data_IF_558277749660
#
_entry.id   IF_558277749660
#
_cell.length_a   1.000
_cell.length_b   1.000
_cell.length_c   1.000
_cell.angle_alpha   90.00
_cell.angle_beta   90.00
_cell.angle_gamma   90.00
#
_symmetry.space_group_name_H-M   'P 1'
#
loop_
_entity.id
_entity.type
_entity.pdbx_description
1 polymer ?
#
# COMPACT_ATOMS: atom_id res chain seq x y z
N UNK A 1 30.98 -7.81 -31.75
CA UNK A 1 31.01 -8.13 -33.15
C UNK A 1 30.42 -7.06 -33.88
N UNK A 2 31.13 -6.11 -35.21
CA UNK A 2 30.11 -5.17 -35.44
C UNK A 2 29.71 -5.97 -36.89
N UNK A 3 28.65 -5.58 -36.79
CA UNK A 3 27.40 -6.39 -38.18
C UNK A 3 28.25 -5.31 -39.65
N UNK A 4 29.01 -6.23 -40.25
CA UNK A 4 29.19 -6.29 -41.46
C UNK A 4 28.39 -5.65 -42.45
N UNK A 5 27.06 -5.27 -42.27
CA UNK A 5 25.92 -5.41 -43.26
C UNK A 5 26.23 -4.25 -44.09
N UNK A 6 26.59 -4.49 -45.60
CA UNK A 6 27.11 -3.43 -46.58
C UNK A 6 26.01 -2.55 -46.54
N UNK A 7 25.75 -1.28 -45.61
CA UNK A 7 24.96 -0.01 -45.72
C UNK A 7 24.53 0.09 -47.17
N UNK A 8 24.07 0.08 -48.06
CA UNK A 8 23.82 0.67 -49.08
C UNK A 8 24.08 2.21 -48.59
N UNK A 9 24.98 3.41 -49.97
CA UNK A 9 25.09 4.88 -49.67
C UNK A 9 24.21 5.64 -49.40
N UNK A 10 22.64 5.27 -50.08
CA UNK A 10 21.72 6.09 -49.79
C UNK A 10 20.77 6.15 -48.47
N UNK A 11 21.02 5.16 -48.01
CA UNK A 11 20.56 4.68 -46.16
C UNK A 11 21.62 5.99 -44.90
N UNK A 12 22.63 6.14 -45.43
CA UNK A 12 23.42 7.31 -45.07
C UNK A 12 23.37 8.73 -45.72
N UNK A 13 22.29 9.02 -46.45
CA UNK A 13 22.01 10.28 -47.29
C UNK A 13 21.94 11.58 -46.02
N UNK A 14 22.14 12.35 -46.72
CA UNK A 14 22.16 13.32 -45.82
C UNK A 14 20.99 13.79 -44.89
N UNK A 15 19.76 13.73 -45.67
CA UNK A 15 18.83 13.67 -45.45
C UNK A 15 17.99 12.82 -44.32
N UNK A 16 18.59 11.80 -44.82
CA UNK A 16 17.98 10.84 -43.42
C UNK A 16 18.73 11.46 -41.80
N UNK A 17 19.98 11.79 -42.15
CA UNK A 17 20.64 12.48 -40.87
C UNK A 17 19.84 13.50 -39.91
N UNK A 18 19.53 14.43 -41.06
CA UNK A 18 19.02 15.35 -40.38
C UNK A 18 17.42 15.18 -39.76
N UNK A 19 16.65 14.09 -40.15
CA UNK A 19 16.11 13.58 -40.22
C UNK A 19 15.72 12.82 -38.34
N UNK A 20 16.91 12.25 -39.00
CA UNK A 20 17.01 11.36 -37.53
C UNK A 20 17.42 12.59 -36.22
N UNK A 21 18.41 13.61 -36.49
CA UNK A 21 18.37 14.76 -35.75
C UNK A 21 17.02 15.20 -35.18
N UNK A 22 15.97 15.71 -36.07
CA UNK A 22 14.84 16.09 -35.93
C UNK A 22 14.14 14.91 -34.85
N UNK A 23 14.16 13.62 -35.24
CA UNK A 23 13.20 12.73 -34.45
C UNK A 23 13.84 12.43 -33.11
N UNK A 24 15.45 12.78 -32.91
CA UNK A 24 16.21 12.64 -31.78
C UNK A 24 15.60 13.54 -30.67
N UNK A 25 15.48 14.86 -31.25
CA UNK A 25 15.22 16.13 -30.49
C UNK A 25 13.44 15.67 -30.35
N UNK A 26 12.48 15.28 -31.17
CA UNK A 26 11.13 15.68 -30.77
C UNK A 26 10.92 14.23 -29.45
N UNK A 27 11.89 13.14 -29.47
CA UNK A 27 11.70 11.97 -28.85
C UNK A 27 12.50 12.38 -26.99
N UNK A 28 13.32 13.41 -27.33
CA UNK A 28 13.73 14.27 -25.72
C UNK A 28 12.83 14.94 -25.58
N UNK A 29 12.68 15.86 -26.10
CA UNK A 29 11.28 16.83 -25.61
C UNK A 29 9.72 15.71 -25.28
N UNK A 30 9.76 15.10 -25.92
CA UNK A 30 8.92 13.98 -25.51
C UNK A 30 9.14 13.06 -23.94
N UNK A 31 10.18 12.87 -23.87
CA UNK A 31 10.85 12.37 -22.46
C UNK A 31 10.71 13.52 -21.29
N UNK A 32 11.49 14.45 -21.50
CA UNK A 32 11.09 15.66 -20.81
C UNK A 32 9.61 15.93 -20.13
N UNK A 33 8.85 16.35 -21.20
CA UNK A 33 7.89 16.58 -20.98
C UNK A 33 6.90 15.51 -19.70
N UNK A 34 6.84 14.61 -20.70
CA UNK A 34 6.88 13.27 -19.34
C UNK A 34 7.62 13.14 -18.16
N UNK A 35 8.53 13.47 -18.09
CA UNK A 35 9.21 13.47 -16.73
C UNK A 35 8.79 14.89 -15.95
N UNK A 36 8.31 15.90 -16.77
CA UNK A 36 7.61 16.86 -16.30
C UNK A 36 6.51 17.16 -15.45
N UNK A 37 5.78 15.90 -16.16
CA UNK A 37 3.89 15.88 -16.16
C UNK A 37 4.25 14.94 -15.10
N UNK A 38 5.38 13.74 -14.97
CA UNK A 38 4.51 13.15 -13.79
C UNK A 38 5.50 13.48 -12.49
N UNK A 39 6.56 14.30 -12.84
CA UNK A 39 7.13 15.07 -11.37
C UNK A 39 6.32 16.31 -10.73
N UNK A 40 5.35 16.83 -11.33
CA UNK A 40 4.44 17.41 -11.25
C UNK A 40 3.54 17.15 -10.13
N UNK A 41 3.23 15.96 -9.96
CA UNK A 41 2.81 15.42 -9.02
C UNK A 41 3.04 14.56 -7.90
N UNK A 42 4.23 14.02 -8.28
CA UNK A 42 5.22 13.65 -7.29
C UNK A 42 5.80 13.99 -6.03
N UNK A 43 5.98 13.22 -4.99
CA UNK A 43 6.31 14.39 -3.59
C UNK A 43 7.33 12.56 -3.65
N UNK A 44 8.84 13.30 -2.86
CA UNK A 44 9.46 12.85 -2.41
C UNK A 44 9.27 12.11 -1.10
N UNK A 45 9.19 10.33 -0.47
CA UNK A 45 8.83 10.40 0.65
C UNK A 45 10.34 9.93 1.16
N UNK A 46 10.02 9.88 2.64
CA UNK A 46 11.19 10.04 3.40
C UNK A 46 12.09 8.96 3.35
N UNK A 47 13.25 8.79 3.12
CA UNK A 47 14.07 7.61 2.80
C UNK A 47 14.19 7.00 4.25
N UNK A 48 14.38 5.13 3.89
CA UNK A 48 15.13 4.63 5.01
C UNK A 48 16.02 4.62 5.30
N UNK A 49 16.40 4.14 6.55
CA UNK A 49 17.82 3.60 6.83
C UNK A 49 17.90 1.69 6.92
N UNK A 50 19.15 1.68 6.76
CA UNK A 50 19.97 0.36 6.79
C UNK A 50 19.24 -0.54 7.97
N UNK A 51 18.54 -1.15 8.29
CA UNK A 51 17.95 -1.95 10.42
C UNK A 51 16.81 -1.61 10.30
N UNK A 52 16.39 -0.50 9.44
CA UNK A 52 14.68 0.16 9.81
C UNK A 52 13.73 -1.34 9.49
N UNK A 53 12.76 -1.63 10.37
CA UNK A 53 11.97 -2.42 9.98
C UNK A 53 10.68 -1.91 9.20
N UNK A 54 9.98 -2.96 8.17
CA UNK A 54 9.19 -2.32 7.46
C UNK A 54 8.49 -3.73 7.02
N UNK A 55 6.73 -2.95 6.52
CA UNK A 55 6.14 -4.36 5.42
C UNK A 55 6.59 -3.85 4.01
N UNK A 56 6.38 -4.63 3.65
CA UNK A 56 6.09 -4.76 2.10
C UNK A 56 4.69 -5.00 1.29
N UNK A 57 5.12 -4.22 0.53
CA UNK A 57 3.10 -4.04 -0.33
C UNK A 57 3.21 -5.61 -0.84
N UNK A 58 2.22 -6.41 -1.00
CA UNK A 58 1.60 -7.61 -2.39
C UNK A 58 1.64 -6.92 -3.27
N UNK A 59 1.96 -7.24 -4.31
CA UNK A 59 1.75 -7.00 -5.84
C UNK A 59 0.31 -6.83 -6.53
N UNK A 60 -0.44 -8.03 -5.92
CA UNK A 60 -1.81 -8.46 -6.46
C UNK A 60 -2.66 -7.70 -5.56
N UNK A 61 -2.68 -8.46 -4.48
CA UNK A 61 -3.99 -7.78 -3.37
C UNK A 61 -3.41 -6.20 -2.61
N UNK A 62 -2.30 -5.54 -3.11
CA UNK A 62 -2.14 -4.56 -2.16
C UNK A 62 -1.99 -4.20 -0.74
N UNK A 63 -2.11 -5.21 -0.12
CA UNK A 63 -2.23 -5.66 1.38
C UNK A 63 -0.35 -5.28 1.75
N UNK A 64 -0.22 -4.63 3.17
CA UNK A 64 0.58 -4.45 3.81
C UNK A 64 0.91 -5.76 4.54
N UNK A 65 1.48 -6.76 3.56
CA UNK A 65 1.42 -8.39 4.76
C UNK A 65 2.61 -8.72 4.91
N UNK A 66 4.00 -8.25 4.14
CA UNK A 66 5.43 -9.07 4.51
C UNK A 66 6.16 -8.38 5.04
N UNK A 67 6.59 -8.62 6.46
CA UNK A 67 7.87 -7.74 7.71
C UNK A 67 8.74 -8.47 6.86
N UNK A 68 9.86 -7.16 6.87
CA UNK A 68 11.53 -7.32 6.74
C UNK A 68 11.57 -6.13 7.23
N UNK A 69 13.18 -6.18 7.33
CA UNK A 69 14.45 -5.43 7.83
C UNK A 69 15.37 -4.96 6.74
N UNK A 70 15.65 -3.73 6.32
CA UNK A 70 16.12 -2.97 5.25
C UNK A 70 17.82 -3.39 5.18
N UNK A 71 18.50 -4.18 4.46
CA UNK A 71 19.36 -4.23 4.30
C UNK A 71 20.39 -3.30 3.68
N UNK A 72 19.87 -2.96 2.21
CA UNK A 72 20.45 -2.10 1.69
C UNK A 72 20.19 -0.90 1.25
N UNK A 73 20.46 -0.07 0.48
CA UNK A 73 19.85 1.62 0.29
C UNK A 73 20.40 1.73 -1.54
N UNK A 74 19.65 1.21 -2.23
CA UNK A 74 20.41 1.58 -3.46
C UNK A 74 19.97 3.47 -4.17
N UNK A 75 20.60 3.37 -5.58
CA UNK A 75 20.44 4.92 -6.26
C UNK A 75 19.26 5.42 -6.33
N UNK A 76 18.27 4.43 -6.56
CA UNK A 76 16.77 5.60 -7.18
C UNK A 76 15.75 5.27 -6.52
N UNK A 77 15.72 5.33 -5.07
CA UNK A 77 15.06 4.97 -4.27
C UNK A 77 14.47 3.37 -3.85
N UNK A 78 15.28 2.26 -4.42
CA UNK A 78 15.33 1.01 -4.35
C UNK A 78 16.08 0.71 -2.92
N UNK A 79 15.34 -0.07 -2.31
CA UNK A 79 15.73 -0.75 -1.21
C UNK A 79 16.04 -2.59 -1.27
N UNK A 80 16.97 -3.30 -0.38
CA UNK A 80 16.85 -4.57 -0.27
C UNK A 80 16.52 -4.58 0.78
N UNK A 81 15.31 -5.90 0.92
CA UNK A 81 14.74 -6.25 2.26
C UNK A 81 15.19 -7.36 2.73
N UNK A 82 14.96 -8.04 3.40
CA UNK A 82 15.40 -9.03 4.11
C UNK A 82 14.16 -9.48 4.60
N UNK A 83 13.73 -10.27 5.07
CA UNK A 83 12.36 -10.93 5.14
C UNK A 83 12.88 -12.64 6.13
N UNK A 84 11.67 -12.16 7.00
CA UNK A 84 12.35 -13.45 8.25
C UNK A 84 12.42 -14.73 7.97
N UNK A 85 11.50 -15.33 6.42
CA UNK A 85 11.91 -16.39 5.70
C UNK A 85 13.19 -16.29 5.33
N UNK A 86 13.77 -15.84 5.21
CA UNK A 86 15.14 -15.71 4.54
C UNK A 86 15.39 -15.24 3.31
N UNK A 87 14.33 -14.82 2.55
CA UNK A 87 13.89 -13.81 1.12
C UNK A 87 14.61 -12.40 0.90
N UNK A 88 15.14 -12.16 0.28
CA UNK A 88 15.90 -11.02 -0.11
C UNK A 88 15.02 -10.14 -1.11
N UNK A 89 14.24 -9.06 -1.23
CA UNK A 89 13.16 -8.44 -1.54
C UNK A 89 13.66 -7.08 -2.66
N UNK A 90 13.82 -6.73 -3.84
CA UNK A 90 14.06 -5.48 -4.15
C UNK A 90 13.10 -4.53 -4.37
N UNK A 91 12.28 -3.41 -3.46
CA UNK A 91 11.37 -2.99 -3.87
C UNK A 91 11.70 -1.72 -3.71
N UNK A 92 10.85 -0.51 -4.13
CA UNK A 92 10.61 0.61 -4.40
C UNK A 92 10.36 1.61 -3.11
N UNK A 93 10.96 2.64 -2.46
CA UNK A 93 10.54 2.94 -1.07
C UNK A 93 8.77 3.29 -1.16
N UNK A 94 8.25 3.46 -2.61
CA UNK A 94 6.36 3.54 -2.02
C UNK A 94 6.00 2.12 -1.79
N UNK A 95 6.74 1.23 -1.72
CA UNK A 95 6.36 -0.17 -1.69
C UNK A 95 6.35 -0.23 -0.41
N UNK A 96 7.13 0.22 0.42
CA UNK A 96 7.68 -0.18 1.57
C UNK A 96 7.20 1.13 2.68
N UNK A 97 6.83 0.28 3.89
CA UNK A 97 6.39 1.02 5.06
C UNK A 97 6.74 1.06 6.34
N UNK A 98 6.80 1.62 7.46
CA UNK A 98 7.61 1.68 8.61
C UNK A 98 6.72 1.07 9.37
N UNK A 99 7.66 0.11 9.87
CA UNK A 99 6.71 -0.67 10.89
C UNK A 99 7.16 -0.48 12.42
N UNK A 100 6.09 0.43 12.84
CA UNK A 100 6.69 0.59 14.60
C UNK A 100 6.32 -0.46 15.22
N UNK A 101 7.51 -1.45 15.94
CA UNK A 101 7.27 -2.42 17.16
C UNK A 101 6.25 -1.84 18.22
N UNK A 102 4.70 -2.06 18.16
CA UNK A 102 4.36 -2.00 19.52
C UNK A 102 4.79 -2.97 20.31
N UNK A 103 5.65 -2.62 21.07
CA UNK A 103 5.03 -3.50 22.25
C UNK A 103 4.51 -3.19 23.19
N UNK A 104 3.19 -4.19 23.17
CA UNK A 104 2.40 -4.09 24.28
C UNK A 104 3.41 -4.07 25.90
N UNK A 105 3.03 -3.29 26.55
CA UNK A 105 3.58 -2.83 27.60
C UNK A 105 3.30 -3.86 28.66
N UNK A 106 4.17 -4.43 28.74
CA UNK A 106 4.20 -6.07 30.21
C UNK A 106 3.50 -5.27 31.31
N UNK A 107 2.13 -5.99 31.05
CA UNK A 107 0.96 -5.73 32.06
C UNK A 107 1.82 -7.18 32.98
N UNK A 108 2.74 -6.62 33.90
CA UNK A 108 2.97 -7.28 34.87
C UNK A 108 1.60 -7.69 35.85
N UNK A 109 1.19 -8.93 35.56
CA UNK A 109 0.46 -9.08 36.60
C UNK A 109 1.41 -9.18 37.90
N UNK A 110 0.87 -8.16 38.93
CA UNK A 110 0.66 -8.09 40.12
C UNK A 110 0.28 -9.54 40.87
N UNK A 111 1.29 -10.05 40.68
CA UNK A 111 1.33 -11.52 41.59
C UNK A 111 1.21 -10.99 43.12
N UNK A 112 -0.27 -11.13 43.83
CA UNK A 112 -0.52 -10.67 45.40
C UNK A 112 -0.07 -12.37 45.44
N UNK A 113 1.10 -12.69 46.62
CA UNK A 113 1.31 -14.20 46.75
C UNK A 113 -0.08 -14.19 48.07
N UNK A 114 -1.16 -14.91 47.60
CA UNK A 114 -1.82 -15.20 48.84
C UNK A 114 -1.21 -16.01 49.61
N UNK A 115 -1.76 -15.24 50.95
CA UNK A 115 -1.12 -15.68 52.50
C UNK A 115 -2.18 -16.13 53.03
N UNK A 116 -2.41 -17.35 53.32
CA UNK A 116 -3.28 -18.01 53.77
C UNK A 116 -3.64 -17.47 55.18
N UNK A 117 -4.78 -17.13 55.43
CA UNK A 117 -5.61 -16.99 56.15
C UNK A 117 -6.02 -18.25 57.27
N UNK A 118 -5.64 -17.53 58.37
CA UNK A 118 -5.78 -18.14 59.71
C UNK A 118 -7.19 -17.87 60.37
N UNK A 119 -8.35 -18.24 60.16
CA UNK A 119 -9.73 -18.14 60.86
C UNK A 119 -9.67 -17.99 62.21
N UNK A 120 -10.33 -16.92 62.92
CA UNK A 120 -10.65 -16.71 64.14
C UNK A 120 -11.93 -16.01 64.20
N UNK A 121 -12.95 -16.59 64.80
CA UNK A 121 -14.34 -16.32 64.77
C UNK A 121 -14.38 -15.52 65.91
N UNK A 122 -14.89 -14.27 66.22
CA UNK A 122 -15.81 -13.75 67.49
C UNK A 122 -15.85 -12.54 67.39
N UNK A 123 -17.06 -11.88 67.37
CA UNK A 123 -17.70 -10.53 68.04
C UNK A 123 -17.29 -9.18 67.47
N UNK A 124 -17.51 -8.13 67.46
CA UNK A 124 -18.72 -7.32 67.90
C UNK A 124 -19.26 -5.95 66.90
N UNK A 125 -20.20 -6.37 66.75
CA UNK A 125 -21.40 -4.63 66.69
C UNK A 125 -20.97 -3.66 67.64
N UNK A 126 -21.06 -2.43 67.23
CA UNK A 126 -21.05 -1.07 67.45
C UNK A 126 -21.11 -0.37 66.21
N UNK A 127 -21.79 1.09 66.63
CA UNK A 127 -22.97 1.93 65.96
C UNK A 127 -23.01 3.03 64.95
N UNK A 128 -24.23 2.91 64.66
CA UNK A 128 -24.43 3.91 63.81
C UNK A 128 -24.29 5.11 64.03
N UNK A 129 -23.77 6.06 63.30
CA UNK A 129 -24.41 8.11 63.42
C UNK A 129 -25.17 7.94 62.44
N UNK A 130 -26.55 9.08 62.57
CA UNK A 130 -27.70 8.95 61.71
C UNK A 130 -27.24 10.88 61.30
N UNK A 131 -27.61 10.47 59.87
CA UNK A 131 -27.95 12.41 59.12
C UNK A 131 -28.12 12.20 58.22
N UNK A 132 -29.47 11.55 57.34
CA UNK A 132 -30.28 12.27 56.63
C UNK A 132 -29.57 12.66 55.12
N UNK A 133 -30.26 11.70 54.28
CA UNK A 133 -31.92 11.89 53.82
C UNK A 133 -32.24 11.01 52.93
N UNK A 134 -33.62 11.26 52.84
CA UNK A 134 -34.60 10.21 52.30
C UNK A 134 -35.05 10.47 51.05
N UNK A 135 -35.30 9.31 50.05
CA UNK A 135 -35.88 8.91 48.95
C UNK A 135 -36.79 9.45 47.95
N UNK A 136 -37.27 9.45 47.18
CA UNK A 136 -37.67 8.11 46.36
C UNK A 136 -37.33 7.19 45.04
N UNK A 137 -37.48 5.83 45.35
CA UNK A 137 -37.20 5.52 44.33
C UNK A 137 -38.78 5.36 43.06
N UNK A 138 -38.35 5.40 41.59
CA UNK A 138 -39.31 4.78 40.87
C UNK A 138 -39.09 4.89 39.04
N UNK A 139 -39.28 4.30 38.17
CA UNK A 139 -38.55 2.89 37.71
C UNK A 139 -38.19 2.52 36.37
N UNK A 140 -37.88 2.02 35.82
CA UNK A 140 -37.45 0.95 34.69
C UNK A 140 -36.64 2.09 33.76
N UNK A 141 -35.57 1.61 33.57
CA UNK A 141 -35.51 1.53 31.67
C UNK A 141 -34.62 0.75 31.03
N UNK A 142 -34.78 -0.36 30.28
CA UNK A 142 -34.11 -1.26 29.63
C UNK A 142 -32.83 -1.28 29.46
N UNK A 143 -32.12 -1.98 29.38
CA UNK A 143 -30.86 -2.58 29.02
C UNK A 143 -31.27 -2.36 27.07
N UNK A 144 -30.70 -1.67 26.80
CA UNK A 144 -30.68 -1.16 25.07
C UNK A 144 -29.08 -2.17 24.90
N UNK A 145 -28.89 -3.25 24.35
CA UNK A 145 -27.98 -3.83 23.62
C UNK A 145 -27.49 -3.10 22.02
N UNK A 146 -26.35 -3.15 21.68
CA UNK A 146 -25.40 -2.81 20.24
C UNK A 146 -26.49 -3.27 19.49
N UNK A 147 -26.38 -2.15 18.92
CA UNK A 147 -26.91 -2.92 17.08
C UNK A 147 -25.81 -3.84 16.76
N UNK A 148 -26.80 -5.02 16.42
CA UNK A 148 -26.19 -5.67 15.48
C UNK A 148 -26.50 -5.42 14.14
N UNK A 149 -25.53 -6.27 12.82
CA UNK A 149 -25.80 -5.59 11.41
C UNK A 149 -26.66 -6.23 10.66
N UNK A 150 -27.24 -5.31 9.46
CA UNK A 150 -28.03 -4.94 9.06
C UNK A 150 -27.79 -6.73 8.16
N UNK A 151 -29.25 -7.24 8.00
CA UNK A 151 -29.14 -8.77 6.71
C UNK A 151 -29.09 -8.27 5.18
N UNK A 152 -27.77 -8.69 4.13
CA UNK A 152 -28.49 -8.96 3.07
C UNK A 152 -29.34 -8.85 2.12
N UNK A 153 -29.44 -8.39 1.17
CA UNK A 153 -30.73 -8.69 -0.01
C UNK A 153 -29.77 -9.71 -0.86
N UNK A 154 -29.95 -10.91 -0.59
CA UNK A 154 -30.83 -11.80 -1.88
C UNK A 154 -31.61 -11.63 -2.93
N UNK A 155 -31.60 -11.56 -4.15
CA UNK A 155 -30.85 -12.35 -5.49
C UNK A 155 -31.81 -11.44 -6.46
N UNK A 156 -31.25 -11.54 -7.30
CA UNK A 156 -31.31 -11.53 -8.97
C UNK A 156 -30.16 -10.70 -10.12
N UNK A 157 -29.82 -11.72 -10.40
CA UNK A 157 -28.88 -10.76 -11.79
C UNK A 157 -27.40 -10.85 -12.22
N UNK A 158 -27.34 -11.71 -12.81
CA UNK A 158 -26.32 -12.85 -13.20
C UNK A 158 -25.84 -11.93 -14.71
N UNK A 159 -25.32 -10.83 -14.50
CA UNK A 159 -24.67 -9.86 -15.51
C UNK A 159 -23.31 -10.38 -15.97
N UNK A 160 -22.96 -11.08 -16.27
CA UNK A 160 -21.15 -10.83 -16.98
C UNK A 160 -20.50 -9.45 -17.14
N UNK A 161 -19.82 -9.75 -16.44
CA UNK A 161 -18.43 -8.95 -15.92
C UNK A 161 -18.25 -7.76 -17.20
N UNK A 162 -18.30 -6.68 -17.80
CA UNK A 162 -18.22 -6.37 -19.48
C UNK A 162 -16.88 -6.52 -19.64
N UNK A 163 -16.37 -7.18 -20.56
CA UNK A 163 -14.97 -7.08 -21.13
C UNK A 163 -14.30 -6.20 -21.18
N UNK A 164 -13.47 -6.09 -20.25
CA UNK A 164 -12.39 -4.91 -20.34
C UNK A 164 -11.75 -4.54 -21.31
N UNK A 165 -11.99 -3.80 -22.48
CA UNK A 165 -11.50 -4.02 -23.44
C UNK A 165 -11.77 -2.50 -23.45
N UNK A 166 -10.53 -1.32 -23.42
CA UNK A 166 -10.29 -0.25 -23.76
C UNK A 166 -11.52 0.34 -25.04
N UNK A 167 -12.21 0.99 -24.76
CA UNK A 167 -13.07 1.43 -26.46
C UNK A 167 -12.65 2.53 -26.75
N UNK A 168 -10.94 2.42 -27.08
CA UNK A 168 -10.15 3.39 -27.99
C UNK A 168 -9.88 2.79 -28.91
N UNK A 169 -10.86 2.77 -30.22
CA UNK A 169 -10.38 2.48 -31.28
C UNK A 169 -8.68 3.03 -31.96
N UNK A 170 -8.13 1.75 -32.28
CA UNK A 170 -7.06 2.06 -32.76
C UNK A 170 -6.50 3.16 -33.81
N UNK A 171 -5.67 3.83 -33.17
CA UNK A 171 -5.51 5.25 -34.53
C UNK A 171 -4.92 4.47 -35.86
N UNK A 172 -5.75 4.81 -36.87
CA UNK A 172 -4.87 4.29 -37.99
C UNK A 172 -3.41 4.86 -38.33
N UNK A 173 -2.68 4.02 -38.24
CA UNK A 173 -1.30 4.03 -38.73
C UNK A 173 -1.35 5.13 -39.60
N UNK A 174 -1.18 6.18 -39.62
CA UNK A 174 -0.34 7.40 -40.71
C UNK A 174 0.50 6.84 -41.91
N UNK A 175 1.21 5.39 -41.75
CA UNK A 175 2.19 4.70 -42.74
C UNK A 175 1.75 4.36 -44.13
N UNK A 176 0.42 4.25 -43.93
CA UNK A 176 -0.30 4.13 -45.09
C UNK A 176 -1.92 3.89 -44.98
N UNK A 177 -2.23 5.20 -46.25
CA UNK A 177 -3.46 5.83 -46.78
C UNK A 177 -3.93 4.75 -47.90
N UNK A 178 -4.97 4.08 -47.63
CA UNK A 178 -5.60 2.88 -48.98
C UNK A 178 -5.49 2.90 -50.22
N UNK A 179 -4.85 4.50 -50.56
CA UNK A 179 -5.10 4.65 -51.95
C UNK A 179 -4.17 4.45 -52.68
N UNK A 180 -3.28 3.49 -52.67
CA UNK A 180 -2.19 3.10 -53.46
C UNK A 180 -2.11 1.83 -53.99
N UNK A 181 -3.62 1.28 -54.24
CA UNK A 181 -3.66 0.26 -55.11
C UNK A 181 -4.72 0.58 -56.42
N UNK A 182 -4.30 1.16 -57.31
CA UNK A 182 -5.19 0.71 -58.47
C UNK A 182 -4.37 1.23 -59.73
N UNK A 183 -3.63 -0.57 -60.14
CA UNK A 183 -3.25 -1.32 -61.56
C UNK A 183 -4.25 -1.41 -61.75
#
# INVERSE_FOLDING_TARGET
MRNCLPAHRRSFAAEWQKDADVLEKRARRAKELRTEHFNRRAHPLPPFQVGNAVLIQHPISKCWSTPGVITEVGPNRDYLVKTAAGGVFRRNRRFLRRRVPVMPAAVVPLTVPATPAPAIPGQAVIPAVPGQAVIPAAPGQAVAPCPAPDPAPVDQGEEDPPPRRSARAPKPSSLYPPHTWSK
#
